data_IF_282862949206
#
_entry.id   IF_282862949206
#
_cell.length_a   1.000
_cell.length_b   1.000
_cell.length_c   1.000
_cell.angle_alpha   90.00
_cell.angle_beta   90.00
_cell.angle_gamma   90.00
#
_symmetry.space_group_name_H-M   'P 1'
#
loop_
_entity.id
_entity.type
_entity.pdbx_description
1 polymer ?
#
# COMPACT_ATOMS: atom_id res chain seq x y z
N UNK A 1 -61.96 -29.27 -71.80
CA UNK A 1 -60.67 -29.33 -71.91
C UNK A 1 -59.94 -27.77 -71.38
N UNK A 2 -60.13 -27.16 -71.91
CA UNK A 2 -60.42 -25.46 -71.59
C UNK A 2 -60.46 -25.25 -70.04
N UNK A 3 -61.23 -24.94 -69.79
CA UNK A 3 -62.08 -24.73 -67.98
C UNK A 3 -61.47 -25.75 -67.20
N UNK A 4 -60.32 -26.88 -67.74
CA UNK A 4 -59.67 -27.66 -66.45
C UNK A 4 -58.00 -27.42 -66.39
N UNK A 5 -58.20 -26.87 -67.87
CA UNK A 5 -56.96 -25.76 -67.42
C UNK A 5 -56.69 -24.35 -67.13
N UNK A 6 -57.48 -23.86 -66.77
CA UNK A 6 -57.85 -22.80 -66.35
C UNK A 6 -57.57 -22.89 -64.76
N UNK A 7 -59.07 -23.84 -64.28
CA UNK A 7 -58.72 -24.15 -62.80
C UNK A 7 -57.02 -24.74 -62.22
N UNK A 8 -56.52 -25.54 -63.38
CA UNK A 8 -55.03 -26.15 -62.76
C UNK A 8 -54.20 -24.97 -62.93
N UNK A 9 -54.32 -23.58 -63.71
CA UNK A 9 -53.73 -22.39 -64.00
C UNK A 9 -53.62 -21.76 -62.30
N UNK A 10 -55.52 -21.99 -62.17
CA UNK A 10 -55.53 -20.96 -61.28
C UNK A 10 -54.87 -21.39 -59.49
N UNK A 11 -55.16 -22.84 -59.42
CA UNK A 11 -54.49 -23.74 -58.96
C UNK A 11 -52.97 -23.80 -58.08
N UNK A 12 -52.42 -23.81 -59.43
CA UNK A 12 -50.61 -23.48 -59.26
C UNK A 12 -50.63 -22.29 -58.92
N UNK A 13 -50.82 -21.24 -59.80
CA UNK A 13 -50.52 -19.70 -59.10
C UNK A 13 -50.90 -19.50 -57.81
N UNK A 14 -51.73 -20.20 -57.31
CA UNK A 14 -52.53 -20.00 -55.81
C UNK A 14 -51.50 -20.32 -54.96
N UNK A 15 -51.24 -21.40 -55.32
CA UNK A 15 -50.37 -22.32 -54.26
C UNK A 15 -48.56 -21.82 -54.32
N UNK A 16 -48.57 -21.17 -55.50
CA UNK A 16 -46.81 -20.50 -55.90
C UNK A 16 -47.05 -18.87 -54.87
N UNK A 17 -47.90 -18.39 -54.88
CA UNK A 17 -48.31 -17.30 -54.21
C UNK A 17 -48.14 -17.65 -52.86
N UNK A 18 -48.94 -18.36 -52.00
CA UNK A 18 -48.87 -19.07 -50.81
C UNK A 18 -47.57 -19.01 -50.54
N UNK A 19 -46.72 -20.04 -51.37
CA UNK A 19 -45.38 -20.46 -50.56
C UNK A 19 -44.56 -19.64 -50.73
N UNK A 20 -44.63 -18.64 -51.88
CA UNK A 20 -44.02 -17.33 -51.97
C UNK A 20 -43.89 -16.41 -50.67
N UNK A 21 -45.40 -15.81 -49.94
CA UNK A 21 -45.75 -15.58 -49.14
C UNK A 21 -45.08 -16.13 -48.13
N UNK A 22 -45.32 -17.34 -47.35
CA UNK A 22 -44.92 -18.18 -46.05
C UNK A 22 -43.16 -17.55 -46.12
N UNK A 23 -42.46 -18.01 -47.07
CA UNK A 23 -41.37 -18.22 -47.33
C UNK A 23 -40.45 -16.59 -47.05
N UNK A 24 -41.31 -15.44 -48.17
CA UNK A 24 -41.47 -14.21 -47.30
C UNK A 24 -41.41 -13.70 -45.99
N UNK A 25 -42.43 -14.63 -45.53
CA UNK A 25 -42.36 -13.95 -43.72
C UNK A 25 -41.64 -14.93 -42.86
N UNK A 26 -40.92 -15.98 -43.42
CA UNK A 26 -39.75 -16.69 -42.63
C UNK A 26 -38.68 -15.97 -42.58
N UNK A 27 -38.14 -15.38 -44.22
CA UNK A 27 -37.24 -14.70 -44.24
C UNK A 27 -37.47 -13.23 -43.35
N UNK A 28 -38.62 -12.47 -43.57
CA UNK A 28 -39.00 -11.43 -42.63
C UNK A 28 -38.28 -11.58 -41.33
N UNK A 29 -38.80 -12.63 -40.59
CA UNK A 29 -38.83 -13.19 -38.90
C UNK A 29 -37.47 -13.62 -39.07
N UNK A 30 -36.26 -13.80 -39.38
CA UNK A 30 -35.33 -14.22 -39.29
C UNK A 30 -34.22 -12.72 -39.70
N UNK A 31 -34.33 -11.96 -40.52
CA UNK A 31 -33.74 -11.00 -40.35
C UNK A 31 -34.24 -9.95 -39.29
N UNK A 32 -35.22 -10.23 -38.71
CA UNK A 32 -35.61 -9.42 -37.35
C UNK A 32 -34.84 -10.32 -36.27
N UNK A 33 -34.83 -11.62 -35.98
CA UNK A 33 -34.10 -11.96 -35.02
C UNK A 33 -32.31 -11.66 -34.80
N UNK A 34 -32.18 -11.39 -36.37
CA UNK A 34 -30.46 -11.08 -36.65
C UNK A 34 -30.26 -9.49 -36.48
N UNK A 35 -31.43 -8.48 -36.50
CA UNK A 35 -31.47 -7.20 -36.70
C UNK A 35 -30.88 -7.28 -34.83
N UNK A 36 -32.08 -8.23 -33.81
CA UNK A 36 -31.84 -8.14 -32.80
C UNK A 36 -30.92 -8.55 -31.72
N UNK A 37 -30.58 -9.27 -32.62
CA UNK A 37 -28.67 -10.16 -32.05
C UNK A 37 -28.01 -9.01 -31.97
N UNK A 38 -28.30 -8.43 -33.23
CA UNK A 38 -27.03 -7.06 -33.31
C UNK A 38 -26.86 -6.48 -32.54
N UNK A 39 -28.26 -5.32 -32.07
CA UNK A 39 -28.58 -4.46 -30.96
C UNK A 39 -28.02 -5.00 -29.82
N UNK A 40 -28.46 -6.67 -29.45
CA UNK A 40 -27.70 -6.89 -28.58
C UNK A 40 -25.73 -7.43 -28.16
N UNK A 41 -25.93 -7.21 -29.36
CA UNK A 41 -23.75 -7.29 -29.34
C UNK A 41 -23.69 -5.89 -29.35
N UNK A 42 -23.85 -5.17 -29.85
CA UNK A 42 -23.78 -3.14 -29.94
C UNK A 42 -23.55 -3.08 -28.27
N UNK A 43 -24.92 -3.33 -27.70
CA UNK A 43 -24.61 -2.50 -26.40
C UNK A 43 -24.23 -3.58 -25.22
N UNK A 44 -23.52 -5.28 -25.94
CA UNK A 44 -22.32 -5.28 -24.79
C UNK A 44 -21.17 -5.50 -25.32
N UNK A 45 -20.83 -4.62 -26.31
CA UNK A 45 -19.69 -4.19 -26.93
C UNK A 45 -19.28 -2.17 -25.60
N UNK A 46 -20.43 -2.11 -25.90
CA UNK A 46 -20.34 -0.69 -25.56
C UNK A 46 -20.35 -0.64 -23.76
N UNK A 47 -20.92 -1.64 -23.14
CA UNK A 47 -20.97 -1.92 -21.98
C UNK A 47 -19.10 -2.62 -21.66
N UNK A 48 -18.98 -3.14 -22.21
CA UNK A 48 -17.58 -3.43 -22.47
C UNK A 48 -16.44 -2.54 -22.60
N UNK A 49 -16.61 -1.62 -23.48
CA UNK A 49 -16.32 -0.27 -23.89
C UNK A 49 -15.50 0.77 -22.83
N UNK A 50 -17.13 0.42 -21.69
CA UNK A 50 -17.25 1.03 -20.38
C UNK A 50 -16.04 0.71 -19.46
N UNK A 51 -16.36 -0.32 -19.44
CA UNK A 51 -15.65 -1.37 -18.25
C UNK A 51 -13.85 -1.52 -18.89
N UNK A 52 -13.69 -1.27 -20.21
CA UNK A 52 -12.42 -1.18 -20.62
C UNK A 52 -11.72 0.05 -20.00
N UNK A 53 -12.24 1.40 -19.99
CA UNK A 53 -12.41 2.79 -19.67
C UNK A 53 -11.70 2.68 -18.29
N UNK A 54 -12.41 2.39 -17.72
CA UNK A 54 -12.29 2.75 -16.33
C UNK A 54 -11.62 1.27 -15.32
N UNK A 55 -11.12 0.54 -16.27
CA UNK A 55 -9.56 -0.21 -15.49
C UNK A 55 -8.75 0.30 -16.16
N UNK A 56 -8.60 1.26 -17.52
CA UNK A 56 -7.56 1.70 -18.00
C UNK A 56 -7.15 2.61 -16.79
N UNK A 57 -8.19 3.97 -16.62
CA UNK A 57 -8.21 4.81 -15.24
C UNK A 57 -7.09 4.21 -14.26
N UNK A 58 -8.20 3.40 -13.75
CA UNK A 58 -7.62 2.37 -12.61
C UNK A 58 -6.28 2.15 -12.39
N UNK A 59 -5.51 1.62 -13.62
CA UNK A 59 -4.00 0.92 -14.24
C UNK A 59 -3.26 2.34 -14.13
N UNK A 60 -3.58 3.40 -14.60
CA UNK A 60 -3.40 4.98 -14.64
C UNK A 60 -3.04 5.29 -13.61
N UNK A 61 -3.93 5.38 -12.64
CA UNK A 61 -3.90 5.79 -10.85
C UNK A 61 -2.74 4.90 -10.65
N UNK A 62 -2.87 3.09 -10.25
CA UNK A 62 -1.86 2.67 -10.01
C UNK A 62 -0.47 2.74 -9.88
N UNK A 63 -0.35 3.11 -11.92
CA UNK A 63 1.03 3.51 -12.05
C UNK A 63 1.77 4.73 -11.59
N UNK A 64 0.41 5.71 -11.48
CA UNK A 64 0.57 7.36 -10.51
C UNK A 64 1.33 6.75 -9.10
N UNK A 65 0.33 6.30 -8.67
CA UNK A 65 0.82 5.71 -7.01
C UNK A 65 2.12 4.62 -6.70
N UNK A 66 2.45 3.62 -7.52
CA UNK A 66 3.71 3.16 -8.02
C UNK A 66 4.86 4.08 -8.06
N UNK A 67 4.90 5.14 -9.18
CA UNK A 67 5.69 6.23 -9.10
C UNK A 67 6.20 6.82 -8.05
N UNK A 68 4.91 7.22 -7.58
CA UNK A 68 5.35 8.09 -5.99
C UNK A 68 6.06 7.46 -5.10
N UNK A 69 5.56 6.19 -5.36
CA UNK A 69 6.14 5.22 -3.80
C UNK A 69 7.69 4.75 -4.13
N UNK A 70 7.76 4.90 -5.57
CA UNK A 70 9.25 4.59 -6.04
C UNK A 70 10.25 5.48 -5.87
N UNK A 71 9.76 7.16 -5.67
CA UNK A 71 10.55 8.15 -5.47
C UNK A 71 10.75 8.24 -3.73
N UNK A 72 9.75 8.05 -3.26
CA UNK A 72 9.84 7.37 -1.77
C UNK A 72 10.70 6.55 -1.26
N UNK A 73 10.85 5.63 -1.85
CA UNK A 73 11.67 4.38 -1.41
C UNK A 73 13.17 5.00 -2.01
N UNK A 74 13.34 5.40 -3.05
CA UNK A 74 14.83 6.03 -3.47
C UNK A 74 15.36 7.34 -2.79
N UNK A 75 14.58 7.98 -1.90
CA UNK A 75 14.81 9.05 -0.58
C UNK A 75 15.02 8.10 0.26
N UNK A 76 14.39 7.09 1.21
CA UNK A 76 14.67 6.38 1.77
C UNK A 76 15.98 5.81 1.82
N UNK A 77 16.32 4.81 0.70
CA UNK A 77 17.72 4.74 -0.06
C UNK A 77 18.79 5.28 0.41
N UNK A 78 18.26 6.59 0.01
CA UNK A 78 19.71 7.56 -0.16
C UNK A 78 19.76 7.76 1.37
N UNK A 79 19.29 7.78 2.17
CA UNK A 79 19.20 8.25 3.82
C UNK A 79 20.03 6.97 4.22
N UNK A 80 19.34 6.04 3.41
CA UNK A 80 20.00 4.68 4.52
C UNK A 80 21.80 4.44 3.75
N UNK A 81 21.75 4.90 2.79
CA UNK A 81 23.19 4.77 2.52
C UNK A 81 23.68 5.90 3.45
N UNK A 82 23.66 7.01 3.52
CA UNK A 82 23.86 7.95 3.66
C UNK A 82 24.70 7.91 5.31
N UNK A 83 23.57 7.25 5.82
CA UNK A 83 24.02 6.58 7.58
C UNK A 83 24.79 5.57 7.61
N UNK A 84 25.25 4.96 6.24
CA UNK A 84 25.81 3.46 6.13
C UNK A 84 27.11 4.55 6.19
N UNK A 85 27.35 5.12 4.74
CA UNK A 85 28.95 5.63 5.20
C UNK A 85 29.63 6.58 6.58
N UNK A 86 28.61 6.79 7.18
CA UNK A 86 28.46 7.57 8.71
C UNK A 86 28.61 6.66 9.55
N UNK A 87 28.67 5.08 9.27
CA UNK A 87 28.94 3.97 10.57
C UNK A 87 30.53 3.89 10.37
N UNK A 88 31.40 4.03 11.48
CA UNK A 88 31.92 3.91 11.80
C UNK A 88 33.27 4.80 11.59
N UNK A 89 33.03 5.97 11.21
CA UNK A 89 33.41 7.21 11.75
C UNK A 89 32.50 7.82 12.77
N UNK A 90 32.99 8.47 13.59
CA UNK A 90 32.37 9.08 15.33
C UNK A 90 31.39 10.12 14.88
N UNK A 91 30.82 10.26 13.61
CA UNK A 91 29.86 11.26 13.45
C UNK A 91 28.62 10.45 13.45
N UNK A 92 28.45 9.09 13.76
CA UNK A 92 27.26 8.91 14.01
C UNK A 92 26.81 9.38 15.21
N UNK A 93 26.62 9.90 16.21
CA UNK A 93 26.44 10.45 17.31
C UNK A 93 26.70 11.99 17.55
N UNK A 94 27.06 12.72 16.41
CA UNK A 94 27.75 14.02 16.55
C UNK A 94 26.22 14.77 15.35
N UNK A 95 25.82 13.82 14.53
CA UNK A 95 24.62 14.12 13.46
C UNK A 95 22.73 14.16 14.29
N UNK A 96 23.02 13.33 15.54
CA UNK A 96 21.77 12.88 16.19
C UNK A 96 21.53 13.72 17.16
N UNK A 97 22.37 14.26 17.87
CA UNK A 97 22.65 15.15 18.70
C UNK A 97 22.91 17.00 18.51
N UNK A 98 22.31 17.61 18.80
CA UNK A 98 22.27 19.23 18.63
C UNK A 98 23.93 19.82 19.75
N UNK A 99 24.05 20.53 19.31
CA UNK A 99 25.21 20.72 20.08
C UNK A 99 25.48 20.61 22.02
N UNK A 100 24.25 21.05 22.17
CA UNK A 100 23.77 20.67 23.40
C UNK A 100 23.60 19.27 24.08
N UNK A 101 22.91 18.47 23.19
CA UNK A 101 22.51 17.05 23.60
C UNK A 101 24.01 16.34 23.23
N UNK A 102 25.00 16.65 22.50
CA UNK A 102 26.39 16.23 22.40
C UNK A 102 26.91 16.77 23.70
N UNK A 103 26.96 17.77 24.32
CA UNK A 103 27.10 18.38 25.73
C UNK A 103 26.45 17.33 26.45
N UNK A 104 25.74 16.93 26.83
CA UNK A 104 24.85 16.16 27.87
C UNK A 104 24.90 14.80 27.76
N UNK A 105 25.40 14.10 26.60
CA UNK A 105 26.23 12.79 26.14
C UNK A 105 27.48 12.73 26.67
N UNK A 106 28.06 13.65 26.34
CA UNK A 106 29.60 13.73 27.06
C UNK A 106 29.79 13.58 28.87
N UNK A 107 28.48 14.62 29.08
CA UNK A 107 28.60 14.57 30.69
C UNK A 107 28.28 13.02 30.96
N UNK A 108 27.37 12.63 30.82
CA UNK A 108 26.60 11.34 31.09
C UNK A 108 27.46 10.18 31.06
N UNK A 109 28.42 10.20 30.12
CA UNK A 109 29.25 9.93 30.02
C UNK A 109 30.95 9.87 30.54
N UNK A 110 30.95 10.73 31.52
CA UNK A 110 31.96 11.10 32.59
C UNK A 110 31.18 10.10 33.62
N UNK A 111 29.98 10.37 33.89
CA UNK A 111 29.59 10.10 35.43
C UNK A 111 29.51 8.62 35.01
N UNK A 112 29.25 7.81 33.30
CA UNK A 112 29.49 6.13 33.60
C UNK A 112 30.58 6.30 33.88
N UNK A 113 31.91 6.67 33.31
CA UNK A 113 33.05 6.29 33.80
C UNK A 113 33.94 6.52 35.61
N UNK A 114 32.42 7.67 35.97
CA UNK A 114 32.74 7.50 37.98
C UNK A 114 31.34 6.90 38.43
N UNK A 115 31.08 5.18 37.37
CA UNK A 115 30.28 4.18 37.63
C UNK A 115 29.39 4.57 38.60
N UNK A 116 28.32 5.70 38.66
CA UNK A 116 27.23 6.40 39.33
C UNK A 116 26.26 6.04 38.05
N UNK A 117 26.35 5.52 36.94
CA UNK A 117 25.61 5.14 36.03
C UNK A 117 26.24 4.12 34.99
N UNK A 118 25.19 3.06 34.59
CA UNK A 118 26.07 1.77 34.23
C UNK A 118 25.91 2.00 32.56
N UNK A 119 24.88 2.65 31.76
CA UNK A 119 25.08 2.44 30.05
C UNK A 119 24.23 3.55 30.21
N UNK A 120 25.09 4.44 28.69
CA UNK A 120 24.57 5.57 28.16
C UNK A 120 24.65 5.03 26.91
N UNK A 121 23.36 5.76 26.24
CA UNK A 121 23.24 5.42 24.69
C UNK A 121 22.53 6.87 23.88
N UNK A 122 22.39 6.31 22.70
CA UNK A 122 21.31 7.49 21.44
C UNK A 122 20.28 6.69 20.69
N UNK A 123 18.92 7.01 20.79
CA UNK A 123 18.37 6.43 19.88
C UNK A 123 17.30 7.83 19.16
N UNK A 124 17.68 8.06 17.77
CA UNK A 124 16.55 8.73 17.41
C UNK A 124 16.71 10.13 17.47
N UNK A 125 18.24 10.51 18.27
CA UNK A 125 18.83 11.92 18.57
C UNK A 125 18.41 12.20 20.02
N UNK A 126 17.81 10.99 20.82
CA UNK A 126 17.41 11.26 22.36
C UNK A 126 18.64 10.86 23.13
N UNK A 127 19.04 11.26 23.96
CA UNK A 127 19.94 10.71 24.91
C UNK A 127 19.20 9.63 26.01
N UNK A 128 19.47 8.79 26.06
CA UNK A 128 19.13 7.40 27.48
C UNK A 128 20.39 7.07 28.36
N UNK A 129 19.54 6.76 29.67
CA UNK A 129 20.72 5.94 30.60
C UNK A 129 20.48 5.28 31.21
N UNK A 130 20.76 4.16 31.98
CA UNK A 130 20.33 3.43 32.80
C UNK A 130 21.62 3.42 34.43
N UNK A 131 20.58 3.99 35.59
CA UNK A 131 21.31 3.98 36.66
C UNK A 131 22.21 2.59 37.46
N UNK A 132 21.50 1.47 36.87
CA UNK A 132 22.11 0.27 37.31
C UNK A 132 22.21 -0.43 36.40
N UNK A 133 23.35 -2.09 36.91
CA UNK A 133 24.24 -2.60 35.70
C UNK A 133 22.82 -3.49 35.27
N UNK A 134 22.03 -3.97 35.74
CA UNK A 134 20.59 -4.26 35.45
C UNK A 134 19.03 -3.95 35.90
N UNK A 135 18.91 -4.49 35.21
CA UNK A 135 17.09 -3.47 35.61
C UNK A 135 16.66 -3.96 37.26
N UNK A 136 16.04 -2.96 37.64
CA UNK A 136 15.38 -3.17 38.16
C UNK A 136 14.18 -4.53 38.36
N UNK A 137 14.66 -5.93 37.90
CA UNK A 137 13.09 -6.45 38.37
C UNK A 137 12.59 -6.08 39.44
N UNK A 138 11.25 -4.85 39.02
CA UNK A 138 10.35 -4.80 40.12
C UNK A 138 9.85 -6.17 40.11
N UNK A 139 9.41 -6.91 41.41
CA UNK A 139 8.72 -8.08 41.67
C UNK A 139 7.84 -8.58 40.57
N UNK A 140 7.27 -7.89 39.38
CA UNK A 140 6.52 -8.12 38.03
C UNK A 140 7.50 -8.17 37.23
N UNK A 141 8.70 -8.28 37.23
CA UNK A 141 9.55 -8.42 36.11
C UNK A 141 9.95 -7.49 35.16
N UNK A 142 9.30 -6.07 35.20
CA UNK A 142 9.58 -5.31 34.28
C UNK A 142 10.94 -4.19 34.74
N UNK A 143 11.27 -3.88 33.74
CA UNK A 143 12.82 -2.96 33.53
C UNK A 143 12.25 -1.37 33.30
N UNK A 144 12.91 -0.66 33.95
CA UNK A 144 12.75 1.02 34.22
C UNK A 144 13.49 1.71 33.28
N UNK A 145 13.96 2.68 32.66
CA UNK A 145 14.57 3.49 31.48
C UNK A 145 14.09 4.36 31.78
N UNK A 146 15.09 5.84 32.39
CA UNK A 146 14.62 6.99 32.59
C UNK A 146 14.92 7.86 31.02
N UNK A 147 14.34 8.78 31.27
CA UNK A 147 14.17 9.73 29.57
C UNK A 147 14.51 11.04 30.18
N UNK A 148 15.48 11.96 28.93
CA UNK A 148 15.84 13.63 29.68
C UNK A 148 15.19 13.98 28.40
N UNK A 149 15.08 15.12 28.81
CA UNK A 149 15.12 16.10 28.17
C UNK A 149 15.60 17.31 28.48
N UNK A 150 16.15 18.40 27.58
CA UNK A 150 16.70 19.51 27.85
C UNK A 150 15.76 20.73 28.04
N UNK A 151 15.52 21.71 28.98
CA UNK A 151 15.18 22.98 29.01
C UNK A 151 15.72 23.80 28.04
N UNK A 152 15.12 24.95 28.07
CA UNK A 152 15.99 26.16 27.29
C UNK A 152 17.15 26.80 27.65
N UNK A 153 17.74 26.29 29.00
CA UNK A 153 18.68 26.55 29.80
C UNK A 153 19.63 25.53 29.65
N UNK A 154 19.25 24.19 29.13
CA UNK A 154 19.96 23.39 29.06
C UNK A 154 20.55 22.24 30.26
N UNK A 155 19.49 22.18 31.43
CA UNK A 155 19.63 21.43 32.43
C UNK A 155 18.77 20.34 32.30
N UNK A 156 19.08 19.14 32.77
CA UNK A 156 18.31 18.09 32.52
C UNK A 156 17.28 17.87 33.20
N UNK A 157 16.08 17.72 32.63
CA UNK A 157 14.65 17.64 33.08
C UNK A 157 13.97 16.14 32.57
N UNK A 158 14.03 15.79 34.21
CA UNK A 158 13.23 14.17 34.01
C UNK A 158 11.53 14.42 33.17
N UNK A 159 11.34 13.93 32.30
CA UNK A 159 10.06 13.95 31.56
C UNK A 159 8.71 13.14 32.05
N UNK A 160 9.38 12.91 33.42
CA UNK A 160 7.53 12.87 34.25
C UNK A 160 7.57 11.10 33.81
N UNK A 161 8.04 10.16 32.61
CA UNK A 161 7.41 8.99 32.38
C UNK A 161 9.05 8.28 32.10
N UNK A 162 8.93 7.05 33.80
CA UNK A 162 9.63 5.94 33.34
C UNK A 162 8.81 4.91 32.25
N UNK A 163 9.57 5.42 31.45
CA UNK A 163 9.57 3.69 30.40
C UNK A 163 9.27 2.39 31.33
N UNK A 164 8.82 1.84 31.62
CA UNK A 164 8.66 0.72 31.29
C UNK A 164 8.33 -0.18 30.46
N UNK A 165 9.47 -1.36 30.05
CA UNK A 165 9.70 -2.04 29.04
C UNK A 165 9.28 -3.61 29.74
N UNK A 166 8.70 -4.15 28.84
CA UNK A 166 8.12 -5.43 29.24
C UNK A 166 9.69 -6.16 29.10
N UNK A 167 9.07 -7.48 29.93
CA UNK A 167 11.04 -8.61 29.80
C UNK A 167 10.74 -8.69 28.38
N UNK A 168 12.19 -8.54 27.69
CA UNK A 168 12.57 -9.10 26.75
C UNK A 168 12.41 -10.21 26.45
N UNK A 169 11.70 -11.00 25.38
CA UNK A 169 11.82 -12.45 24.87
C UNK A 169 13.22 -13.19 25.24
N UNK A 170 12.77 -14.24 25.93
CA UNK A 170 14.44 -14.90 25.83
C UNK A 170 14.66 -15.58 24.82
N UNK A 171 15.94 -15.12 24.59
CA UNK A 171 16.63 -15.76 23.07
C UNK A 171 16.47 -17.43 23.52
N UNK A 172 15.63 -17.84 22.00
CA UNK A 172 15.65 -18.97 22.02
C UNK A 172 16.79 -20.09 21.48
N UNK A 173 17.72 -20.23 21.79
CA UNK A 173 18.65 -20.88 20.67
C UNK A 173 18.51 -22.28 20.31
N UNK A 174 17.92 -22.59 19.98
CA UNK A 174 17.91 -24.03 18.93
C UNK A 174 18.98 -24.47 18.70
#
# INVERSE_FOLDING_TARGET
>A
MIAAFDELERRVTQSLLRDLHEFRACLSAEIEKLSDRVKDLERHVEEKDGTIDQLSDNLRQSREEVAALQIRSSVRDQIWTRRLELRGRELFISESLTKLRSLIFRSLLATKREKRIYTVYTRGGLVFFKEKQHGFLLDDGSVVTRSYTTDERGHLVWQGTDLRQAPAPQPVYQ
#
